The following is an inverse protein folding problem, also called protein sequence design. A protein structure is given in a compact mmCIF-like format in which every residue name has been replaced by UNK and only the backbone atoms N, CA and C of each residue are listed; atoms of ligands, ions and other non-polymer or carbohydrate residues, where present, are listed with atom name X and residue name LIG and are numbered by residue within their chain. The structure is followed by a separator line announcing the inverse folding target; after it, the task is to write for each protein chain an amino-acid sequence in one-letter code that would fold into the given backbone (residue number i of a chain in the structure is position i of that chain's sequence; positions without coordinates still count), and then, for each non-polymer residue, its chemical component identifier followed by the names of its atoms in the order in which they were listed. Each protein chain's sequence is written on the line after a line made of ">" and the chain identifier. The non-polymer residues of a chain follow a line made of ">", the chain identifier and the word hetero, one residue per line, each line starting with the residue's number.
data_IF_981069884310
#
_entry.id   IF_981069884310
#
_cell.length_a   1.000
_cell.length_b   1.000
_cell.length_c   1.000
_cell.angle_alpha   90.00
_cell.angle_beta   90.00
_cell.angle_gamma   90.00
#
_symmetry.space_group_name_H-M   'P 1'
#
loop_
_entity.id
_entity.type
_entity.pdbx_description
1 polymer ?
#
# COMPACT_ATOMS: atom_id res chain seq x y z
N UNK A 1 -15.68 7.73 -20.56
CA UNK A 1 -14.27 6.57 -19.36
C UNK A 1 -15.10 6.54 -18.08
N UNK A 2 -15.31 5.81 -17.21
CA UNK A 2 -15.67 5.83 -16.01
C UNK A 2 -13.77 5.52 -15.36
N UNK A 3 -13.14 6.76 -14.60
CA UNK A 3 -12.12 6.21 -14.18
C UNK A 3 -12.18 5.49 -13.18
N UNK A 4 -11.81 4.28 -12.95
CA UNK A 4 -11.48 3.34 -12.29
C UNK A 4 -11.21 3.94 -11.20
N UNK A 5 -11.32 4.41 -10.05
CA UNK A 5 -10.40 4.84 -8.70
C UNK A 5 -10.80 3.94 -7.43
N UNK A 6 -10.13 3.86 -6.65
CA UNK A 6 -10.03 3.17 -5.13
C UNK A 6 -10.89 3.84 -5.01
N UNK A 7 -11.68 2.68 -3.88
CA UNK A 7 -12.76 3.21 -3.05
C UNK A 7 -12.13 2.49 -1.86
N UNK A 8 -12.09 3.18 -0.68
CA UNK A 8 -12.46 2.74 0.33
C UNK A 8 -13.21 2.94 1.31
N UNK A 9 -14.13 3.57 1.02
CA UNK A 9 -15.07 3.96 2.36
C UNK A 9 -16.16 2.74 2.73
N UNK A 10 -16.30 0.99 2.26
CA UNK A 10 -16.70 0.21 2.80
C UNK A 10 -15.37 -0.77 3.92
N UNK A 11 -13.99 -0.32 3.88
CA UNK A 11 -12.67 -0.71 4.26
C UNK A 11 -13.11 -0.53 5.93
N UNK A 12 -12.94 -1.64 6.62
CA UNK A 12 -13.19 -1.90 8.06
C UNK A 12 -11.80 -2.20 8.78
N UNK A 13 -10.73 -3.00 8.44
CA UNK A 13 -9.60 -3.74 8.87
C UNK A 13 -8.33 -3.88 7.98
N UNK A 14 -7.24 -3.43 8.59
CA UNK A 14 -6.22 -3.03 7.94
C UNK A 14 -5.26 -3.71 8.23
N UNK A 15 -4.32 -5.15 7.45
CA UNK A 15 -3.10 -5.52 7.81
C UNK A 15 -2.30 -4.87 7.15
N UNK A 16 -1.10 -5.01 7.91
CA UNK A 16 0.65 -4.71 7.18
C UNK A 16 1.55 -5.68 7.12
N UNK A 17 1.79 -6.15 6.13
CA UNK A 17 2.66 -7.21 5.62
C UNK A 17 4.41 -6.84 5.19
N UNK A 18 5.01 -6.91 6.50
CA UNK A 18 6.59 -6.80 6.14
C UNK A 18 7.12 -7.73 6.81
N UNK A 19 7.70 -8.29 5.50
CA UNK A 19 9.21 -9.75 5.06
C UNK A 19 10.02 -9.66 4.40
N UNK A 20 11.00 -9.56 5.47
CA UNK A 20 12.38 -9.01 4.44
C UNK A 20 13.39 -9.00 5.10
N UNK A 21 14.63 -9.54 4.74
CA UNK A 21 15.47 -10.12 5.55
C UNK A 21 15.19 -10.40 6.59
N UNK A 22 16.04 -10.13 7.99
CA UNK A 22 15.37 -10.87 9.07
C UNK A 22 14.45 -10.73 9.93
N UNK A 23 13.35 -9.68 9.24
CA UNK A 23 11.88 -8.58 9.60
C UNK A 23 11.06 -9.53 8.86
N UNK A 24 10.27 -10.38 9.96
CA UNK A 24 9.00 -10.85 9.54
C UNK A 24 7.63 -10.10 11.12
N UNK A 25 7.18 -9.03 10.13
CA UNK A 25 5.85 -8.63 11.02
C UNK A 25 4.59 -8.47 9.74
N UNK A 26 3.73 -8.93 10.71
CA UNK A 26 2.14 -8.96 10.22
C UNK A 26 1.61 -8.26 11.52
N UNK A 27 0.72 -7.16 11.04
CA UNK A 27 0.01 -6.35 12.08
C UNK A 27 -1.24 -5.70 11.86
N UNK A 28 -2.10 -5.53 12.44
CA UNK A 28 -3.29 -5.23 12.48
C UNK A 28 -2.96 -3.37 13.01
N UNK A 29 -3.85 -2.73 11.71
CA UNK A 29 -3.90 -1.34 12.08
C UNK A 29 -5.05 -0.66 13.42
N UNK A 30 -4.69 0.08 13.97
CA UNK A 30 -5.21 1.13 14.87
C UNK A 30 -6.30 1.86 14.00
N UNK A 31 -7.77 1.47 14.54
CA UNK A 31 -8.63 2.73 13.87
C UNK A 31 -8.23 3.81 13.47
N UNK A 32 -7.43 4.56 14.16
CA UNK A 32 -6.68 6.12 13.44
C UNK A 32 -5.75 6.02 12.45
N UNK A 33 -4.99 4.97 12.24
CA UNK A 33 -4.34 4.25 11.51
C UNK A 33 -5.09 3.90 10.31
N UNK A 34 -5.91 3.03 10.28
CA UNK A 34 -6.80 2.38 9.45
C UNK A 34 -7.72 4.12 8.63
N UNK A 35 -8.24 5.20 8.74
CA UNK A 35 -8.59 6.19 8.47
C UNK A 35 -7.61 7.04 7.91
N UNK A 36 -6.22 7.21 8.23
CA UNK A 36 -5.02 7.98 7.57
C UNK A 36 -4.81 7.01 6.38
N UNK A 37 -4.35 5.93 6.52
CA UNK A 37 -4.48 4.66 5.29
C UNK A 37 -5.35 4.90 4.24
N UNK A 38 -6.77 4.90 4.15
CA UNK A 38 -7.98 4.77 3.91
C UNK A 38 -7.69 6.75 3.11
N UNK A 39 -7.69 7.44 3.82
CA UNK A 39 -7.28 8.98 3.46
C UNK A 39 -6.29 9.19 1.92
N UNK A 40 -5.32 8.38 2.68
CA UNK A 40 -4.11 8.40 0.82
C UNK A 40 -4.70 7.37 0.05
N UNK A 41 -5.01 6.10 -0.17
CA UNK A 41 -5.45 5.17 -1.13
C UNK A 41 -7.08 5.55 -1.78
N UNK A 42 -7.73 6.63 -0.94
CA UNK A 42 -9.29 6.68 -1.29
C UNK A 42 -9.17 7.54 -2.88
N UNK A 43 -9.78 7.66 -3.72
CA UNK A 43 -9.95 8.25 -5.02
C UNK A 43 -8.60 8.26 -5.89
N UNK A 44 -8.00 6.99 -5.61
CA UNK A 44 -6.50 7.18 -6.32
C UNK A 44 -7.06 6.45 -8.16
N UNK A 45 -6.00 7.36 -8.78
CA UNK A 45 -6.74 6.88 -10.01
C UNK A 45 -5.92 5.41 -10.50
N UNK A 46 -6.73 4.56 -10.64
CA UNK A 46 -6.40 3.08 -11.46
C UNK A 46 -5.45 3.40 -12.88
N UNK A 47 -4.55 2.67 -13.33
CA UNK A 47 -3.64 2.65 -14.38
C UNK A 47 -3.20 1.30 -14.79
N UNK A 48 -2.83 1.22 -15.67
CA UNK A 48 -2.15 -0.28 -16.64
C UNK A 48 -0.46 0.75 -17.02
N UNK A 49 0.34 -0.26 -16.54
CA UNK A 49 1.39 0.56 -17.03
C UNK A 49 2.68 -1.08 -17.12
N UNK A 50 3.86 -0.87 -17.48
CA UNK A 50 4.77 -2.12 -17.46
C UNK A 50 6.02 -1.36 -16.81
N UNK A 51 5.76 -1.38 -15.62
CA UNK A 51 6.89 -1.13 -14.30
C UNK A 51 8.04 -1.62 -14.18
N UNK A 52 8.79 -1.15 -14.37
CA UNK A 52 10.29 -1.82 -13.44
C UNK A 52 10.70 -2.03 -12.10
N UNK A 53 9.55 -2.08 -11.60
CA UNK A 53 9.56 -1.94 -10.19
C UNK A 53 9.09 -3.21 -9.04
N UNK A 54 9.87 -3.29 -8.24
CA UNK A 54 9.73 -4.91 -7.65
C UNK A 54 8.42 -4.95 -6.54
N UNK A 55 7.71 -5.56 -6.50
CA UNK A 55 6.65 -5.69 -5.95
C UNK A 55 6.56 -7.43 -5.48
N UNK A 56 5.86 -7.13 -3.82
CA UNK A 56 5.52 -8.25 -3.46
C UNK A 56 4.72 -8.61 -2.18
N UNK A 57 3.85 -9.37 -2.30
CA UNK A 57 2.65 -9.58 -0.93
C UNK A 57 3.60 -9.78 0.27
N UNK A 58 4.42 -9.93 0.39
CA UNK A 58 5.46 -9.61 1.38
C UNK A 58 5.79 -8.39 2.27
N UNK A 59 5.54 -7.13 0.96
CA UNK A 59 5.13 -5.89 1.26
C UNK A 59 4.08 -5.13 0.88
N UNK A 60 3.34 -5.47 2.05
CA UNK A 60 1.60 -4.83 1.39
C UNK A 60 1.40 -4.43 2.54
N UNK A 61 -0.11 -3.50 2.24
CA UNK A 61 -1.29 -3.65 3.00
C UNK A 61 -2.48 -4.02 2.47
N UNK A 62 -3.08 -4.62 3.59
CA UNK A 62 -4.17 -5.38 2.80
C UNK A 62 -5.49 -5.29 3.63
N UNK A 63 -6.44 -4.77 3.05
CA UNK A 63 -7.86 -4.45 3.38
C UNK A 63 -8.88 -5.28 3.50
N UNK A 64 -9.40 -5.41 4.25
CA UNK A 64 -10.87 -6.41 4.81
C UNK A 64 -10.21 -7.57 3.85
N UNK A 65 -9.09 -8.30 4.21
CA UNK A 65 -8.64 -9.37 3.20
C UNK A 65 -8.44 -10.40 2.32
N UNK A 66 -9.62 -8.89 1.46
CA UNK A 66 -10.13 -9.34 0.10
C UNK A 66 -8.76 -8.37 -0.89
N UNK A 67 -8.27 -7.27 -0.88
CA UNK A 67 -7.76 -6.09 -1.48
C UNK A 67 -6.03 -6.18 -0.72
N UNK A 68 -5.39 -6.47 -1.87
CA UNK A 68 -3.36 -6.59 -0.98
C UNK A 68 -2.77 -5.26 -2.18
N UNK A 69 -2.37 -4.66 -1.27
CA UNK A 69 -1.81 -3.21 -2.20
C UNK A 69 0.05 -3.35 -2.01
N UNK A 70 0.89 -3.72 -2.72
CA UNK A 70 2.24 -4.21 -2.40
C UNK A 70 2.57 -2.74 -2.82
N UNK A 71 3.81 -1.95 -2.21
CA UNK A 71 4.44 -1.20 -1.97
C UNK A 71 5.59 -1.21 -2.95
N UNK A 72 5.79 -0.59 -4.08
CA UNK A 72 7.27 -0.92 -4.42
C UNK A 72 8.73 -0.98 -3.39
N UNK A 73 9.35 -2.05 -3.84
CA UNK A 73 10.82 -1.51 -3.17
C UNK A 73 11.67 -0.65 -2.78
N UNK A 74 11.49 0.47 -3.85
CA UNK A 74 12.89 0.94 -4.53
C UNK A 74 12.35 2.22 -4.17
N UNK A 75 11.36 2.83 -3.19
CA UNK A 75 11.07 4.26 -2.79
C UNK A 75 10.10 4.86 -3.99
N UNK A 76 9.89 3.60 -5.37
CA UNK A 76 8.93 4.65 -5.91
C UNK A 76 7.77 4.86 -5.03
N UNK A 77 7.02 5.89 -5.54
CA UNK A 77 5.43 6.18 -5.16
C UNK A 77 4.65 5.79 -5.66
N UNK A 78 4.82 4.40 -6.84
CA UNK A 78 3.90 3.40 -7.39
C UNK A 78 3.27 2.26 -6.51
N UNK A 79 2.12 1.95 -6.14
CA UNK A 79 1.54 0.78 -5.53
C UNK A 79 0.80 0.21 -6.40
N UNK A 80 1.05 -0.73 -6.13
CA UNK A 80 0.52 -2.06 -7.31
C UNK A 80 -0.85 -2.54 -6.10
N UNK A 81 -2.09 -2.74 -7.36
CA UNK A 81 -3.25 -3.33 -6.52
C UNK A 81 -2.96 -5.15 -7.30
N UNK A 82 -3.27 -6.43 -6.18
CA UNK A 82 -3.13 -6.84 -7.12
C UNK A 82 -3.95 -7.74 -7.43
N UNK A 83 -5.26 -8.06 -6.97
CA UNK A 83 -6.32 -8.52 -7.21
C UNK A 83 -7.22 -7.71 -8.70
N UNK A 84 -6.70 -6.74 -8.91
CA UNK A 84 -7.54 -5.71 -10.12
C UNK A 84 -5.89 -5.34 -11.25
N UNK A 85 -4.90 -6.18 -10.80
CA UNK A 85 -3.60 -5.85 -12.12
C UNK A 85 -3.52 -4.74 -12.13
N UNK A 86 -3.98 -3.97 -11.73
CA UNK A 86 -3.37 -1.97 -11.94
C UNK A 86 -2.36 -1.37 -10.53
N UNK A 87 -2.15 -0.48 -10.98
CA UNK A 87 -1.13 0.14 -10.18
C UNK A 87 -2.20 1.62 -9.95
N UNK A 88 -1.46 2.58 -8.33
CA UNK A 88 -2.08 3.63 -8.59
C UNK A 88 -0.71 4.44 -8.38
N UNK A 89 -1.03 5.90 -8.00
CA UNK A 89 0.65 6.91 -8.04
C UNK A 89 0.40 7.51 -6.65
N UNK A 90 0.78 7.41 -5.69
CA UNK A 90 0.85 8.50 -4.63
C UNK A 90 1.45 9.49 -5.07
N UNK A 91 1.56 10.63 -4.22
CA UNK A 91 1.59 11.86 -4.36
C UNK A 91 3.24 11.84 -2.90
N UNK A 92 4.29 12.70 -3.45
CA UNK A 92 5.53 12.97 -2.59
C UNK A 92 5.32 12.78 -1.13
N UNK A 93 4.09 14.26 -0.82
CA UNK A 93 3.79 14.00 0.63
C UNK A 93 3.16 12.53 1.53
N UNK A 94 2.09 11.96 0.17
CA UNK A 94 1.59 10.99 0.63
C UNK A 94 2.60 9.54 1.10
N UNK A 95 3.15 9.33 0.44
CA UNK A 95 4.41 8.70 0.10
C UNK A 95 5.01 8.71 2.04
N UNK A 96 5.27 9.74 1.52
CA UNK A 96 6.16 10.26 2.97
C UNK A 96 5.21 9.84 4.28
N UNK A 97 3.90 10.37 4.42
CA UNK A 97 2.72 10.15 5.18
C UNK A 97 2.60 8.65 5.73
N UNK A 98 3.01 7.62 4.30
CA UNK A 98 2.46 6.47 4.51
C UNK A 98 3.74 5.68 4.97
N UNK A 99 5.16 6.13 5.03
CA UNK A 99 6.62 5.61 5.05
C UNK A 99 6.29 5.54 7.25
N UNK A 100 6.01 6.94 7.28
CA UNK A 100 6.04 7.27 8.89
C UNK A 100 5.07 6.40 9.58
N UNK A 101 4.14 6.13 8.90
CA UNK A 101 2.65 5.39 9.31
C UNK A 101 3.25 4.14 9.22
N UNK A 102 3.80 3.50 8.56
CA UNK A 102 4.82 2.20 8.31
C UNK A 102 5.74 1.88 9.39
N UNK A 103 6.50 2.86 9.05
CA UNK A 103 7.84 2.49 10.29
C UNK A 103 7.86 1.43 11.28
N UNK A 104 6.92 2.13 12.35
CA UNK A 104 6.60 1.25 13.93
C UNK A 104 6.25 0.11 13.41
N UNK A 105 6.04 -0.39 12.54
CA UNK A 105 5.55 -1.85 12.13
C UNK A 105 6.99 -2.39 11.25
N UNK A 106 7.87 -1.94 11.08
CA UNK A 106 9.27 -2.30 10.58
C UNK A 106 9.64 -2.19 9.06
N UNK A 107 8.79 -1.53 8.63
CA UNK A 107 8.83 -1.07 7.06
C UNK A 107 9.84 0.15 6.57
N UNK A 108 10.94 -0.50 6.29
CA UNK A 108 11.98 -0.02 5.93
C UNK A 108 12.69 -0.32 5.10
N UNK A 109 12.44 1.04 3.61
CA UNK A 109 12.92 1.40 2.28
C UNK A 109 14.22 2.76 1.88
N UNK A 110 14.65 1.64 0.73
CA UNK A 110 14.30 0.50 0.09
C UNK A 110 14.79 -1.19 0.90
N UNK A 111 13.81 -2.03 0.21
CA UNK A 111 14.05 -3.58 0.62
C UNK A 111 13.93 -4.15 -0.80
N UNK A 112 15.35 -4.21 -1.37
CA UNK A 112 15.60 -5.24 -2.78
C UNK A 112 16.27 -6.03 -2.41
#
# INVERSE_FOLDING_TARGET
>A
MRLDKVNMDSVKKVEVCFQYGNTNAINQLSDREVASVKTIFNGKKLYKDNLSCGFSEAVSIKFDDEHTFCIARDTCQIVYWEEKNRYIRLMEDEKTQLYNLLEPYGFIFPCV
#
